data_IF_074256820476
#
_entry.id   IF_074256820476
#
_cell.length_a   1.000
_cell.length_b   1.000
_cell.length_c   1.000
_cell.angle_alpha   90.00
_cell.angle_beta   90.00
_cell.angle_gamma   90.00
#
_symmetry.space_group_name_H-M   'P 1'
#
loop_
_entity.id
_entity.type
_entity.pdbx_description
1 polymer ?
#
# COMPACT_ATOMS: atom_id res chain seq x y z
N UNK A 1 17.97 -38.21 101.03
CA UNK A 1 19.36 -39.42 100.46
C UNK A 1 19.41 -38.91 99.13
N UNK A 2 20.61 -38.19 98.72
CA UNK A 2 21.20 -37.48 97.56
C UNK A 2 21.40 -38.75 96.45
N UNK A 3 21.32 -38.69 95.18
CA UNK A 3 22.06 -38.98 94.24
C UNK A 3 22.19 -38.03 92.87
N UNK A 4 22.77 -37.36 92.90
CA UNK A 4 22.94 -36.88 91.64
C UNK A 4 23.96 -37.39 90.66
N UNK A 5 23.68 -37.47 89.57
CA UNK A 5 24.08 -37.67 88.41
C UNK A 5 23.58 -36.67 87.26
N UNK A 6 24.60 -35.54 87.27
CA UNK A 6 25.75 -35.65 86.16
C UNK A 6 25.62 -35.85 84.66
N UNK A 7 25.12 -34.23 84.70
CA UNK A 7 25.11 -33.72 83.00
C UNK A 7 26.50 -34.63 81.84
N UNK A 8 25.91 -35.16 81.32
CA UNK A 8 26.88 -35.48 80.11
C UNK A 8 26.81 -34.69 78.82
N UNK A 9 27.52 -33.65 78.62
CA UNK A 9 27.72 -32.37 77.61
C UNK A 9 27.75 -33.27 76.57
N UNK A 10 27.00 -32.98 75.10
CA UNK A 10 27.28 -33.24 74.06
C UNK A 10 28.09 -32.62 73.26
N UNK A 11 29.20 -33.84 72.42
CA UNK A 11 30.19 -33.26 71.48
C UNK A 11 29.50 -33.06 70.44
N UNK A 12 30.24 -31.44 69.89
CA UNK A 12 30.04 -31.15 68.28
C UNK A 12 30.43 -32.01 67.25
N UNK A 13 29.46 -32.62 66.10
CA UNK A 13 29.91 -33.52 65.23
C UNK A 13 30.65 -32.51 64.23
N UNK A 14 32.06 -33.41 63.56
CA UNK A 14 32.74 -32.26 62.92
C UNK A 14 32.06 -31.88 61.40
N UNK A 15 31.54 -31.25 60.95
CA UNK A 15 31.43 -30.75 59.22
C UNK A 15 31.67 -31.28 58.33
N UNK A 16 31.21 -32.02 57.48
CA UNK A 16 31.80 -32.74 55.95
C UNK A 16 32.75 -31.71 55.57
N UNK A 17 34.03 -32.39 55.13
CA UNK A 17 34.79 -31.56 54.10
C UNK A 17 34.26 -31.88 52.99
N UNK A 18 34.69 -30.33 52.06
CA UNK A 18 34.58 -30.36 50.73
C UNK A 18 35.29 -30.88 49.67
N UNK A 19 34.57 -31.64 48.76
CA UNK A 19 35.86 -32.49 48.05
C UNK A 19 36.59 -32.15 46.90
N UNK A 20 37.57 -32.50 46.81
CA UNK A 20 38.63 -32.00 46.22
C UNK A 20 38.49 -31.84 44.82
N UNK A 21 38.64 -30.28 43.84
CA UNK A 21 38.19 -30.73 42.63
C UNK A 21 39.40 -31.37 41.82
N UNK A 22 38.39 -32.80 40.72
CA UNK A 22 38.90 -33.66 39.87
C UNK A 22 39.57 -32.42 38.76
N UNK A 23 40.65 -32.64 38.57
CA UNK A 23 41.11 -32.43 37.44
C UNK A 23 39.83 -32.72 35.79
N UNK A 24 40.01 -31.60 35.29
CA UNK A 24 38.91 -31.68 34.08
C UNK A 24 39.69 -32.53 33.15
N UNK A 25 38.58 -33.45 32.75
CA UNK A 25 39.12 -34.07 31.67
C UNK A 25 39.59 -33.28 30.55
N UNK A 26 40.82 -34.06 29.51
CA UNK A 26 41.20 -33.60 28.34
C UNK A 26 40.15 -33.15 27.46
N UNK A 27 39.82 -31.86 27.15
CA UNK A 27 38.32 -31.50 26.24
C UNK A 27 38.56 -32.22 24.46
N UNK A 28 37.19 -32.54 24.31
CA UNK A 28 37.30 -33.15 23.16
C UNK A 28 38.13 -32.24 21.92
N UNK A 29 38.88 -33.18 20.95
CA UNK A 29 39.75 -32.20 20.15
C UNK A 29 38.16 -31.74 19.15
N UNK A 30 38.22 -30.23 19.39
CA UNK A 30 37.70 -29.22 18.01
C UNK A 30 37.41 -30.07 17.24
N UNK A 31 36.50 -30.75 16.90
CA UNK A 31 36.35 -31.02 15.50
C UNK A 31 36.16 -29.50 14.52
N UNK A 32 37.76 -30.24 13.43
CA UNK A 32 38.13 -29.19 12.73
C UNK A 32 37.07 -28.80 11.78
N UNK A 33 36.46 -27.22 11.85
CA UNK A 33 35.68 -25.97 11.15
C UNK A 33 36.23 -26.17 9.75
N UNK A 34 35.67 -27.13 8.69
CA UNK A 34 35.31 -27.02 7.67
C UNK A 34 34.70 -25.85 7.21
N UNK A 35 35.52 -24.43 6.57
CA UNK A 35 34.67 -23.33 5.81
C UNK A 35 33.22 -24.09 4.78
N UNK A 36 32.71 -22.70 4.51
CA UNK A 36 31.48 -22.91 3.68
C UNK A 36 32.15 -22.85 2.33
N UNK A 37 31.87 -23.79 1.05
CA UNK A 37 32.59 -23.64 -0.09
C UNK A 37 31.97 -21.99 -0.73
N UNK A 38 33.09 -21.58 -1.58
CA UNK A 38 32.77 -20.18 -1.90
C UNK A 38 32.34 -20.01 -3.00
N UNK A 39 30.85 -18.99 -3.06
CA UNK A 39 30.85 -18.45 -4.48
C UNK A 39 31.27 -17.22 -4.95
N UNK A 40 30.74 -17.36 -6.41
CA UNK A 40 31.09 -15.69 -6.86
C UNK A 40 30.27 -14.81 -7.14
N UNK A 41 30.02 -13.69 -6.56
CA UNK A 41 28.89 -12.66 -7.29
C UNK A 41 27.26 -12.78 -6.05
N UNK A 42 27.80 -13.63 -4.98
CA UNK A 42 27.08 -13.76 -4.17
C UNK A 42 26.45 -12.28 -3.10
N UNK A 43 25.40 -12.04 -2.48
CA UNK A 43 25.18 -11.33 -1.71
C UNK A 43 25.95 -11.01 -0.20
N UNK A 44 26.44 -10.17 -0.35
CA UNK A 44 26.82 -9.47 1.00
C UNK A 44 26.32 -8.58 2.09
N UNK A 45 26.71 -8.89 2.82
CA UNK A 45 26.38 -7.93 4.11
C UNK A 45 27.30 -6.85 4.49
N UNK A 46 27.05 -5.16 4.34
CA UNK A 46 27.63 -4.63 4.52
C UNK A 46 27.68 -3.80 5.54
N UNK A 47 27.46 -4.36 7.00
CA UNK A 47 27.98 -3.95 8.02
C UNK A 47 29.02 -4.10 8.35
N UNK A 48 30.02 -3.51 9.05
CA UNK A 48 31.40 -3.35 9.27
C UNK A 48 31.93 -4.44 10.26
N UNK A 49 30.98 -4.48 11.50
CA UNK A 49 31.36 -5.34 12.61
C UNK A 49 29.79 -5.79 12.92
N UNK A 50 30.36 -7.04 13.98
CA UNK A 50 28.76 -7.64 14.79
C UNK A 50 28.91 -6.67 16.29
N UNK A 51 28.63 -6.39 17.07
CA UNK A 51 26.50 -6.46 16.99
C UNK A 51 26.44 -5.38 15.43
N UNK A 52 25.55 -5.53 14.32
CA UNK A 52 25.21 -4.43 13.83
C UNK A 52 24.84 -3.22 14.65
N UNK A 53 25.25 -2.50 14.29
CA UNK A 53 24.57 -0.84 14.84
C UNK A 53 24.36 -0.26 13.80
N UNK A 54 23.07 0.72 14.10
CA UNK A 54 22.87 1.64 13.58
C UNK A 54 21.39 1.75 12.77
N UNK A 55 20.74 0.01 13.39
CA UNK A 55 19.72 -0.26 12.79
C UNK A 55 18.59 0.86 13.43
N UNK A 56 17.98 1.08 12.38
CA UNK A 56 16.36 1.90 12.98
C UNK A 56 15.45 0.46 13.43
N UNK A 57 14.82 0.94 14.43
CA UNK A 57 13.62 0.50 15.15
C UNK A 57 13.21 -0.73 14.48
N UNK A 58 12.69 -0.77 13.01
CA UNK A 58 11.91 -2.34 12.59
C UNK A 58 12.69 -2.81 12.10
N UNK A 59 14.21 -2.49 11.83
CA UNK A 59 14.89 -3.14 11.55
C UNK A 59 15.60 -4.20 12.01
N UNK A 60 15.97 -3.19 13.68
CA UNK A 60 16.53 -3.84 14.92
C UNK A 60 15.67 -5.12 15.82
N UNK A 61 14.49 -4.66 15.63
CA UNK A 61 13.12 -5.86 15.98
C UNK A 61 13.04 -6.66 15.74
N UNK A 62 13.47 -6.87 13.62
CA UNK A 62 13.48 -8.40 12.83
C UNK A 62 14.82 -8.63 13.18
N UNK A 63 15.41 -8.20 13.68
CA UNK A 63 16.85 -8.92 14.06
C UNK A 63 17.20 -9.67 15.39
N UNK A 64 16.48 -8.17 16.28
CA UNK A 64 16.15 -9.17 17.50
C UNK A 64 15.54 -10.14 17.70
N UNK A 65 14.49 -10.13 17.26
CA UNK A 65 13.21 -11.70 16.89
C UNK A 65 14.02 -12.75 16.31
N UNK A 66 15.07 -12.85 15.87
CA UNK A 66 15.49 -14.26 15.53
C UNK A 66 16.75 -14.24 16.77
N UNK A 67 17.25 -13.14 17.24
CA UNK A 67 18.74 -13.41 18.29
C UNK A 67 17.82 -13.88 19.77
N UNK A 68 16.67 -13.75 19.84
CA UNK A 68 15.68 -14.32 20.91
C UNK A 68 15.94 -15.53 20.70
N UNK A 69 15.69 -16.40 19.12
CA UNK A 69 15.57 -18.01 18.93
C UNK A 69 17.14 -18.91 19.08
N UNK A 70 17.91 -17.96 18.65
CA UNK A 70 19.21 -18.40 18.75
C UNK A 70 20.15 -17.37 19.15
N UNK A 71 20.58 -18.05 20.67
CA UNK A 71 21.60 -17.26 21.49
C UNK A 71 22.86 -17.92 21.63
N UNK A 72 23.52 -18.90 20.70
CA UNK A 72 25.03 -18.89 20.80
C UNK A 72 25.30 -18.14 20.03
N UNK A 73 26.28 -17.08 20.98
CA UNK A 73 27.41 -16.51 20.46
C UNK A 73 28.25 -16.83 19.20
N UNK A 74 28.81 -17.95 19.54
CA UNK A 74 29.76 -18.52 18.35
C UNK A 74 28.97 -18.62 17.24
N UNK A 75 28.01 -19.45 16.81
CA UNK A 75 26.92 -19.46 15.72
C UNK A 75 26.68 -18.44 15.13
N UNK A 76 26.46 -17.00 16.06
CA UNK A 76 26.20 -15.44 15.54
C UNK A 76 27.13 -15.13 15.03
N UNK A 77 28.77 -15.32 15.54
CA UNK A 77 29.83 -14.97 15.01
C UNK A 77 30.15 -15.38 13.62
N UNK A 78 30.31 -16.66 14.17
CA UNK A 78 30.54 -17.25 13.04
C UNK A 78 29.45 -17.19 11.49
N UNK A 79 28.38 -17.04 11.71
CA UNK A 79 27.27 -17.03 10.72
C UNK A 79 27.64 -15.27 10.27
N UNK A 80 28.10 -14.25 11.07
CA UNK A 80 28.31 -13.29 10.37
C UNK A 80 29.75 -13.10 9.85
N UNK A 81 30.59 -13.79 10.32
CA UNK A 81 31.86 -13.31 9.05
C UNK A 81 32.13 -14.98 8.27
N UNK A 82 31.37 -15.86 8.36
CA UNK A 82 31.74 -16.69 7.58
C UNK A 82 30.58 -16.88 6.06
N UNK A 83 29.76 -16.39 6.67
CA UNK A 83 28.15 -16.42 5.66
C UNK A 83 28.16 -15.41 5.20
N UNK A 84 27.41 -14.56 6.10
CA UNK A 84 26.95 -12.82 5.55
C UNK A 84 28.32 -12.28 5.40
N UNK A 85 29.35 -11.66 5.68
CA UNK A 85 29.98 -11.07 5.33
C UNK A 85 30.77 -11.37 3.83
N UNK A 86 31.02 -12.76 3.98
CA UNK A 86 31.54 -13.68 3.02
C UNK A 86 30.85 -13.71 1.62
N UNK A 87 29.54 -13.19 1.59
CA UNK A 87 28.48 -13.41 0.78
C UNK A 87 28.31 -14.73 0.04
N UNK A 88 27.61 -15.52 0.92
CA UNK A 88 27.69 -16.86 0.93
C UNK A 88 26.24 -17.18 0.37
N UNK A 89 25.30 -16.20 0.35
CA UNK A 89 23.99 -16.10 -0.14
C UNK A 89 23.84 -15.57 -1.24
N UNK A 90 23.47 -16.91 -2.41
CA UNK A 90 23.29 -16.71 -4.17
C UNK A 90 22.13 -15.99 -4.21
N UNK A 91 20.49 -16.30 -3.32
CA UNK A 91 19.83 -15.26 -3.79
C UNK A 91 19.13 -15.32 -2.52
N UNK A 92 17.90 -13.95 -2.47
CA UNK A 92 17.47 -13.22 -1.34
C UNK A 92 16.21 -12.80 -2.05
N UNK A 93 15.04 -13.38 -1.44
CA UNK A 93 13.75 -12.86 -2.28
C UNK A 93 12.44 -12.86 -0.95
N UNK A 94 11.86 -11.95 -1.35
CA UNK A 94 11.10 -11.29 -0.22
C UNK A 94 9.33 -11.65 -0.93
N UNK A 95 8.67 -11.92 0.11
CA UNK A 95 7.23 -12.46 -0.57
C UNK A 95 6.59 -12.28 0.86
N UNK A 96 5.11 -11.86 0.70
CA UNK A 96 4.03 -12.02 1.69
C UNK A 96 3.79 -13.16 2.72
N UNK A 97 4.52 -12.73 3.73
CA UNK A 97 5.19 -13.65 4.85
C UNK A 97 6.39 -14.51 5.12
N UNK A 98 7.24 -14.07 4.27
CA UNK A 98 7.54 -15.44 3.82
C UNK A 98 9.66 -14.43 3.06
N UNK A 99 10.65 -14.97 3.63
CA UNK A 99 11.78 -15.18 2.70
C UNK A 99 12.54 -16.12 2.84
N UNK A 100 12.93 -16.20 1.16
CA UNK A 100 13.35 -16.98 0.38
C UNK A 100 14.80 -17.08 0.23
N UNK A 101 15.53 -17.82 0.49
CA UNK A 101 17.00 -17.79 0.20
C UNK A 101 17.60 -18.89 -0.18
N UNK A 102 18.59 -18.80 -0.99
CA UNK A 102 19.67 -19.81 -1.51
C UNK A 102 20.94 -19.71 -0.72
N UNK A 103 21.58 -20.62 -0.08
CA UNK A 103 22.54 -19.95 0.98
C UNK A 103 23.81 -21.32 0.23
N UNK A 104 25.09 -21.02 0.42
CA UNK A 104 26.12 -21.50 -0.20
C UNK A 104 26.36 -22.62 1.52
N UNK A 105 26.55 -23.28 1.42
CA UNK A 105 27.54 -24.28 2.83
C UNK A 105 28.62 -25.11 2.55
N UNK A 106 29.13 -26.06 3.05
CA UNK A 106 29.97 -27.03 3.13
C UNK A 106 29.41 -27.98 1.91
N UNK A 107 28.49 -28.52 1.71
CA UNK A 107 27.52 -29.11 0.47
C UNK A 107 27.43 -28.57 -0.97
N UNK A 108 27.73 -29.12 -1.74
CA UNK A 108 27.81 -28.89 -3.05
C UNK A 108 26.79 -28.15 -3.25
N UNK A 109 25.21 -28.70 -3.62
CA UNK A 109 23.96 -27.84 -3.60
C UNK A 109 23.62 -26.23 -2.29
N UNK A 110 23.38 -25.37 -2.80
CA UNK A 110 23.07 -24.31 -1.79
C UNK A 110 21.65 -25.04 -0.78
N UNK A 111 22.02 -24.60 0.48
CA UNK A 111 20.61 -24.49 1.81
C UNK A 111 19.88 -23.56 1.08
N UNK A 112 18.37 -24.75 0.74
CA UNK A 112 17.07 -24.10 0.66
C UNK A 112 16.88 -23.49 1.78
N UNK A 113 16.55 -21.72 2.10
CA UNK A 113 15.42 -21.47 3.50
C UNK A 113 14.71 -20.88 3.71
N UNK A 114 13.62 -20.87 4.41
CA UNK A 114 13.01 -19.74 4.11
C UNK A 114 12.50 -19.37 5.94
N UNK A 115 12.39 -18.27 5.86
CA UNK A 115 11.79 -18.00 6.43
C UNK A 115 10.80 -16.83 7.26
N UNK A 116 9.79 -17.69 7.95
CA UNK A 116 8.51 -17.50 8.03
C UNK A 116 8.31 -15.76 8.81
N UNK A 117 7.42 -14.76 8.60
CA UNK A 117 7.24 -14.19 9.78
C UNK A 117 5.77 -13.60 9.83
N UNK A 118 5.35 -13.41 10.94
CA UNK A 118 3.95 -13.04 10.97
C UNK A 118 3.55 -12.02 10.71
N UNK A 119 2.26 -12.41 9.86
CA UNK A 119 1.71 -11.63 8.90
C UNK A 119 0.82 -10.54 9.96
N UNK A 120 0.22 -9.42 9.47
CA UNK A 120 -0.55 -8.44 9.85
C UNK A 120 -2.02 -9.12 9.31
N UNK A 121 -2.89 -8.77 10.24
CA UNK A 121 -4.20 -9.59 9.97
C UNK A 121 -4.77 -8.73 9.03
N UNK A 122 -5.80 -9.01 8.29
CA UNK A 122 -6.54 -8.56 7.23
C UNK A 122 -6.97 -6.98 7.62
N UNK A 123 -7.63 -7.07 8.60
CA UNK A 123 -8.57 -5.88 9.40
C UNK A 123 -7.74 -5.25 9.87
N UNK A 124 -6.41 -5.09 10.01
CA UNK A 124 -5.86 -4.15 10.62
C UNK A 124 -5.11 -3.40 9.40
N UNK A 125 -4.71 -4.07 8.24
CA UNK A 125 -4.71 -3.69 6.89
C UNK A 125 -5.39 -2.48 6.24
N UNK A 126 -6.83 -2.92 6.70
CA UNK A 126 -7.93 -2.00 6.61
C UNK A 126 -7.67 -0.58 7.16
N UNK A 127 -7.41 -0.55 8.39
CA UNK A 127 -6.95 0.87 9.70
C UNK A 127 -5.70 1.47 9.02
N UNK A 128 -4.83 0.42 8.69
CA UNK A 128 -3.27 0.86 7.92
C UNK A 128 -4.08 2.10 6.48
N UNK A 129 -4.80 1.17 5.61
CA UNK A 129 -4.99 1.68 4.18
C UNK A 129 -5.83 3.36 4.78
N UNK A 130 -6.75 3.16 5.80
CA UNK A 130 -7.50 4.36 6.43
C UNK A 130 -6.64 5.31 6.33
N UNK A 131 -5.99 5.42 7.52
CA UNK A 131 -4.99 6.14 7.67
C UNK A 131 -3.70 7.00 6.37
N UNK A 132 -3.33 5.80 5.58
CA UNK A 132 -2.48 6.14 4.09
C UNK A 132 -3.46 7.04 3.40
N UNK A 133 -5.09 7.23 3.56
CA UNK A 133 -5.59 7.61 2.50
C UNK A 133 -6.16 9.08 3.18
N UNK A 134 -5.92 9.65 4.79
CA UNK A 134 -5.96 10.47 5.28
C UNK A 134 -4.85 11.53 4.78
N UNK A 135 -3.66 10.74 5.06
CA UNK A 135 -2.37 11.58 4.93
C UNK A 135 -2.49 11.70 2.98
N UNK A 136 -2.76 12.86 2.85
CA UNK A 136 -2.33 13.50 1.49
C UNK A 136 -1.15 12.94 0.95
N UNK A 137 0.09 14.09 1.83
CA UNK A 137 1.25 13.81 1.32
C UNK A 137 1.83 12.42 1.00
N UNK A 138 1.25 11.43 1.98
CA UNK A 138 1.63 10.01 1.82
C UNK A 138 1.26 9.44 1.05
N UNK A 139 -0.27 8.90 0.99
CA UNK A 139 -0.99 8.20 -0.35
C UNK A 139 -0.42 8.89 -1.28
N UNK A 140 -0.18 10.38 -1.51
CA UNK A 140 0.34 10.83 -3.23
C UNK A 140 1.73 10.19 -3.60
N UNK A 141 2.34 10.46 -2.30
CA UNK A 141 4.46 9.66 -2.82
C UNK A 141 3.98 7.73 -3.13
N UNK A 142 3.15 7.42 -2.22
CA UNK A 142 2.90 5.60 -2.25
C UNK A 142 2.47 5.39 -3.76
N UNK A 143 1.80 6.12 -4.24
CA UNK A 143 0.74 6.02 -5.88
C UNK A 143 1.61 6.63 -6.38
N UNK A 144 2.74 7.34 -6.89
CA UNK A 144 3.58 8.09 -7.53
C UNK A 144 4.70 6.65 -7.38
N UNK A 145 5.09 5.90 -6.75
CA UNK A 145 5.50 4.79 -6.59
C UNK A 145 7.36 5.37 -6.04
N UNK A 146 7.16 6.29 -5.18
CA UNK A 146 8.39 7.04 -4.57
C UNK A 146 8.57 6.36 -3.35
N UNK A 147 9.85 6.03 -3.16
CA UNK A 147 10.33 5.91 -1.84
C UNK A 147 9.50 6.51 -0.60
N UNK A 148 8.50 5.68 0.19
CA UNK A 148 7.91 6.52 1.22
C UNK A 148 8.79 6.73 2.87
N UNK A 149 9.22 7.59 2.96
CA UNK A 149 9.91 7.79 3.87
C UNK A 149 8.90 8.06 4.97
N UNK A 150 8.97 7.75 6.61
CA UNK A 150 7.90 7.68 7.58
C UNK A 150 6.59 6.99 7.57
N UNK A 151 6.68 5.72 6.66
CA UNK A 151 5.41 4.90 6.29
C UNK A 151 4.79 4.63 7.96
N UNK A 152 5.60 4.53 8.64
CA UNK A 152 6.13 3.61 10.13
C UNK A 152 4.36 4.47 10.83
N UNK A 153 4.79 6.15 10.99
CA UNK A 153 3.65 7.25 11.01
C UNK A 153 1.94 6.54 10.81
N UNK A 154 1.80 6.13 9.73
CA UNK A 154 0.54 5.44 9.33
C UNK A 154 -0.03 4.37 10.18
N UNK A 155 1.23 3.03 10.50
CA UNK A 155 0.95 2.28 11.19
C UNK A 155 0.66 3.08 12.33
N UNK A 156 1.41 3.63 13.44
CA UNK A 156 1.10 3.88 14.09
C UNK A 156 -0.54 5.11 15.16
N UNK A 157 -0.50 5.61 13.70
CA UNK A 157 -2.05 6.28 13.59
C UNK A 157 -2.87 5.54 13.35
N UNK A 158 -3.00 4.03 12.63
CA UNK A 158 -3.75 3.11 12.59
C UNK A 158 -3.64 1.78 14.29
N UNK A 159 -2.81 2.31 15.09
CA UNK A 159 -3.01 1.29 16.07
C UNK A 159 -2.02 -0.12 15.55
N UNK A 160 -1.34 0.09 14.43
CA UNK A 160 -0.74 -0.85 14.15
C UNK A 160 1.02 -0.63 14.22
N UNK A 161 1.48 -1.81 14.58
CA UNK A 161 3.08 -1.66 14.40
C UNK A 161 3.55 -2.54 13.18
N UNK A 162 4.23 -1.98 12.71
CA UNK A 162 5.27 -2.47 11.23
C UNK A 162 6.23 -3.52 11.53
N UNK A 163 6.98 -3.08 12.89
CA UNK A 163 7.94 -3.72 13.83
C UNK A 163 7.46 -5.00 14.48
N UNK A 164 7.93 -5.80 14.95
CA UNK A 164 7.74 -7.50 15.03
C UNK A 164 7.17 -7.17 16.49
N UNK A 165 6.12 -7.34 17.25
CA UNK A 165 6.04 -7.30 18.86
C UNK A 165 6.96 -8.00 19.83
N UNK A 166 7.71 -8.53 20.73
CA UNK A 166 8.25 -9.25 20.97
C UNK A 166 7.47 -11.02 21.62
N UNK A 167 6.37 -10.91 21.32
CA UNK A 167 5.55 -11.75 21.24
C UNK A 167 5.15 -12.76 20.31
N UNK A 168 5.62 -12.07 18.94
CA UNK A 168 6.05 -12.32 17.61
C UNK A 168 7.14 -12.62 17.60
N UNK A 169 7.48 -14.25 16.65
CA UNK A 169 8.42 -15.31 16.86
C UNK A 169 8.73 -15.57 14.85
N UNK A 170 9.45 -15.18 14.70
CA UNK A 170 9.96 -16.52 13.05
C UNK A 170 9.94 -17.33 13.32
N UNK A 171 9.93 -18.28 12.39
CA UNK A 171 10.21 -19.48 12.27
C UNK A 171 10.43 -20.06 10.88
N UNK A 172 11.24 -21.08 10.78
CA UNK A 172 11.87 -21.06 9.86
C UNK A 172 11.50 -22.88 8.93
N UNK A 173 11.70 -22.99 7.76
CA UNK A 173 12.27 -24.19 6.89
C UNK A 173 13.20 -24.02 6.34
N UNK A 174 14.52 -25.36 6.36
CA UNK A 174 15.72 -25.05 6.08
C UNK A 174 15.65 -27.05 5.47
N UNK A 175 17.02 -27.24 4.70
CA UNK A 175 17.27 -28.69 4.16
C UNK A 175 18.58 -28.93 4.90
N UNK A 176 19.00 -27.91 6.07
CA UNK A 176 19.90 -28.71 6.87
C UNK A 176 19.65 -29.39 8.21
N UNK A 177 20.69 -30.24 8.63
CA UNK A 177 20.33 -30.94 9.47
C UNK A 177 20.22 -30.32 10.80
N UNK A 178 20.78 -29.21 11.32
CA UNK A 178 20.93 -28.43 11.91
C UNK A 178 19.42 -28.51 12.67
N UNK A 179 19.17 -29.03 13.77
CA UNK A 179 17.92 -28.47 14.38
C UNK A 179 17.79 -27.72 15.45
N UNK A 180 18.57 -26.58 15.58
CA UNK A 180 18.64 -25.40 16.26
C UNK A 180 17.45 -25.11 15.92
N UNK A 181 16.71 -23.81 16.96
CA UNK A 181 15.08 -23.21 16.47
C UNK A 181 15.87 -22.22 15.29
N UNK A 182 17.12 -21.54 15.19
CA UNK A 182 17.34 -21.09 14.11
C UNK A 182 18.77 -21.41 13.86
N UNK A 183 19.51 -21.81 12.75
CA UNK A 183 20.54 -22.23 12.18
C UNK A 183 21.62 -21.18 11.71
N UNK A 184 22.52 -20.80 11.48
CA UNK A 184 23.53 -20.83 10.40
C UNK A 184 23.06 -19.53 9.11
N UNK A 185 22.01 -20.71 8.54
CA UNK A 185 21.43 -20.19 7.29
C UNK A 185 20.52 -19.54 7.31
N UNK A 186 19.48 -19.74 8.10
CA UNK A 186 18.53 -18.87 8.28
C UNK A 186 18.56 -17.74 9.49
N UNK A 187 19.94 -17.65 9.97
CA UNK A 187 20.34 -16.36 10.93
C UNK A 187 20.99 -15.69 10.09
N UNK A 188 21.75 -16.06 8.64
CA UNK A 188 22.37 -15.46 7.32
C UNK A 188 21.50 -14.73 6.38
N UNK A 189 20.08 -15.37 6.71
CA UNK A 189 19.52 -14.42 5.93
C UNK A 189 18.74 -13.54 6.56
N UNK A 190 18.21 -13.79 7.86
CA UNK A 190 17.81 -12.44 8.77
C UNK A 190 19.01 -11.69 8.65
N UNK A 191 19.81 -11.31 9.21
CA UNK A 191 20.80 -10.32 8.93
C UNK A 191 21.11 -9.64 7.66
N UNK A 192 21.29 -10.55 6.95
CA UNK A 192 20.94 -9.60 5.05
C UNK A 192 19.65 -8.77 4.97
N UNK A 193 18.45 -9.27 5.71
CA UNK A 193 17.40 -9.05 5.41
C UNK A 193 16.50 -8.04 6.46
N UNK A 194 17.57 -7.80 7.60
CA UNK A 194 17.47 -6.53 8.47
C UNK A 194 18.44 -5.09 8.02
N UNK A 195 19.50 -5.60 7.33
CA UNK A 195 20.00 -4.66 6.41
C UNK A 195 19.16 -4.03 5.00
N UNK A 196 18.96 -5.34 4.46
CA UNK A 196 17.69 -4.44 3.57
C UNK A 196 16.64 -3.81 3.92
N UNK A 197 15.81 -4.51 5.14
CA UNK A 197 14.80 -3.49 6.10
C UNK A 197 15.07 -2.01 6.33
N UNK A 198 16.11 -2.08 6.55
CA UNK A 198 16.71 -0.83 7.13
C UNK A 198 16.98 0.05 5.91
N UNK A 199 17.30 -0.49 4.72
CA UNK A 199 17.55 0.44 3.76
C UNK A 199 16.24 0.66 3.34
N UNK A 200 15.49 -0.04 3.29
CA UNK A 200 13.83 -0.10 2.62
C UNK A 200 12.92 -0.74 3.40
N UNK A 201 12.46 -0.34 4.58
CA UNK A 201 11.15 -0.11 4.72
C UNK A 201 10.05 -0.90 4.36
N UNK A 202 9.88 -1.06 3.37
CA UNK A 202 8.73 -1.49 2.21
C UNK A 202 8.64 -3.13 2.45
N UNK A 203 9.83 -3.59 3.09
CA UNK A 203 10.33 -5.24 2.73
C UNK A 203 9.61 -5.38 3.72
N UNK A 204 10.07 -5.10 4.56
CA UNK A 204 9.36 -5.33 6.14
C UNK A 204 7.38 -5.47 6.18
N UNK A 205 7.06 -4.06 5.43
CA UNK A 205 5.33 -4.39 4.68
C UNK A 205 4.98 -5.62 3.70
N UNK A 206 6.20 -6.01 3.09
CA UNK A 206 5.89 -7.31 2.11
C UNK A 206 5.97 -8.31 3.04
N UNK A 207 7.18 -8.43 4.33
CA UNK A 207 7.33 -9.48 5.17
C UNK A 207 5.67 -9.92 6.25
N UNK A 208 4.98 -8.81 6.51
CA UNK A 208 3.76 -8.71 6.82
C UNK A 208 2.57 -8.78 6.49
N UNK A 209 3.01 -9.05 5.30
CA UNK A 209 1.62 -9.90 3.98
C UNK A 209 1.04 -8.56 3.33
N UNK A 210 2.15 -7.56 3.25
CA UNK A 210 1.07 -6.50 2.03
C UNK A 210 2.52 -5.74 0.80
N UNK A 211 2.51 -6.56 -0.28
CA UNK A 211 3.30 -6.08 -1.47
C UNK A 211 3.21 -4.58 -1.25
N UNK A 212 3.83 -3.49 -1.73
CA UNK A 212 3.84 -2.18 -2.24
C UNK A 212 2.68 -1.48 -3.50
N UNK A 213 2.53 -2.84 -4.28
CA UNK A 213 1.35 -2.45 -5.38
C UNK A 213 0.15 -2.90 -4.95
N UNK A 214 -0.07 -3.67 -3.84
CA UNK A 214 -1.20 -4.58 -3.21
C UNK A 214 -1.51 -2.97 -2.70
N UNK A 215 -0.63 -2.50 -1.58
CA UNK A 215 -1.10 -1.07 -0.98
C UNK A 215 -1.79 0.02 -1.57
N UNK A 216 -0.60 0.07 -2.71
CA UNK A 216 -1.11 1.77 -3.82
C UNK A 216 -2.75 1.17 -4.15
N UNK A 217 -2.91 -0.24 -4.41
CA UNK A 217 -4.25 -0.15 -5.30
C UNK A 217 -5.32 -0.61 -4.12
N UNK A 218 -5.28 -0.42 -3.12
CA UNK A 218 -6.00 -0.83 -2.06
C UNK A 218 -6.44 1.07 -1.65
N UNK A 219 -5.35 2.07 -1.88
CA UNK A 219 -5.41 3.20 -1.80
C UNK A 219 -6.13 3.53 -3.00
N UNK A 220 -6.21 3.37 -4.23
CA UNK A 220 -6.55 3.64 -5.32
C UNK A 220 -8.34 3.57 -4.86
N UNK A 221 -8.02 2.15 -4.96
CA UNK A 221 -10.02 1.78 -4.51
C UNK A 221 -10.80 2.85 -3.70
N UNK A 222 -9.67 2.90 -2.59
CA UNK A 222 -10.64 3.65 -1.23
C UNK A 222 -10.83 4.76 -1.27
N UNK A 223 -9.97 5.48 -1.96
CA UNK A 223 -10.25 6.43 -2.88
C UNK A 223 -11.25 7.18 -3.91
N UNK A 224 -11.11 6.13 -4.68
CA UNK A 224 -12.51 6.05 -5.20
C UNK A 224 -13.75 5.56 -5.16
N UNK A 225 -14.08 4.54 -4.00
CA UNK A 225 -15.16 4.67 -2.86
C UNK A 225 -15.61 5.80 -2.44
N UNK A 226 -14.56 6.83 -1.87
CA UNK A 226 -14.76 7.92 -0.96
C UNK A 226 -15.29 9.12 -1.98
N UNK A 227 -14.76 9.33 -3.18
CA UNK A 227 -15.30 9.71 -4.42
C UNK A 227 -16.60 10.20 -4.82
N UNK A 228 -16.92 8.66 -5.02
CA UNK A 228 -18.32 8.07 -5.45
C UNK A 228 -19.15 8.31 -4.21
N UNK A 229 -18.71 8.57 -2.76
CA UNK A 229 -19.81 8.44 -1.82
C UNK A 229 -20.61 10.34 -1.13
N UNK A 230 -19.06 11.02 -1.60
CA UNK A 230 -19.04 12.65 -1.22
C UNK A 230 -20.14 12.89 -2.47
N UNK A 231 -20.17 12.04 -3.64
CA UNK A 231 -20.77 13.60 -4.85
C UNK A 231 -19.39 14.66 -5.35
N UNK A 232 -18.59 14.22 -4.46
CA UNK A 232 -17.62 15.35 -4.91
C UNK A 232 -16.86 14.56 -6.40
N UNK A 233 -17.64 15.67 -7.35
CA UNK A 233 -16.65 14.76 -8.85
C UNK A 233 -15.67 15.29 -8.63
N UNK A 234 -14.99 12.99 -9.25
CA UNK A 234 -13.50 13.58 -10.00
C UNK A 234 -13.66 14.27 -11.30
N UNK A 235 -12.65 15.30 -10.94
CA UNK A 235 -13.13 16.13 -12.24
C UNK A 235 -12.77 15.23 -13.84
N UNK A 236 -12.19 13.90 -13.67
CA UNK A 236 -12.97 12.93 -14.24
C UNK A 236 -12.84 11.87 -13.64
N UNK A 237 -14.29 11.02 -13.79
CA UNK A 237 -14.47 9.47 -13.93
C UNK A 237 -14.33 9.02 -15.38
N UNK A 238 -13.06 7.62 -15.29
CA UNK A 238 -13.07 6.76 -16.21
C UNK A 238 -14.39 5.81 -16.35
N UNK A 239 -15.34 6.13 -17.41
CA UNK A 239 -16.08 5.71 -17.38
C UNK A 239 -15.66 4.16 -18.24
N UNK A 240 -15.48 3.26 -17.10
CA UNK A 240 -15.75 1.59 -17.37
C UNK A 240 -17.01 1.33 -18.08
N UNK A 241 -16.75 0.63 -19.22
CA UNK A 241 -18.27 0.72 -20.06
C UNK A 241 -18.84 -0.44 -19.81
N UNK A 242 -18.93 -0.88 -18.50
CA UNK A 242 -19.73 -2.43 -17.99
C UNK A 242 -21.72 -1.70 -18.44
N UNK A 243 -21.99 -0.98 -18.36
CA UNK A 243 -23.35 -0.57 -18.47
C UNK A 243 -23.81 0.09 -20.21
N UNK A 244 -22.89 0.03 -20.82
CA UNK A 244 -22.67 0.07 -22.50
C UNK A 244 -22.50 -0.83 -23.26
N UNK A 245 -22.11 -2.02 -22.40
CA UNK A 245 -21.86 -3.38 -23.38
C UNK A 245 -23.15 -4.39 -23.18
N UNK A 246 -23.90 -3.77 -22.63
CA UNK A 246 -25.64 -4.82 -22.36
C UNK A 246 -26.57 -3.87 -23.28
N UNK A 247 -25.99 -3.18 -24.39
CA UNK A 247 -26.87 -2.65 -25.04
C UNK A 247 -26.04 -1.98 -26.55
N UNK A 248 -24.99 -2.64 -27.06
CA UNK A 248 -24.71 -2.14 -27.75
C UNK A 248 -24.53 -3.59 -29.00
N UNK A 249 -24.90 -3.27 -29.93
CA UNK A 249 -24.97 -4.40 -30.66
C UNK A 249 -23.61 -4.83 -31.51
N UNK A 250 -23.53 -5.68 -31.92
CA UNK A 250 -22.18 -5.72 -32.80
C UNK A 250 -21.71 -5.26 -33.67
N UNK A 251 -20.12 -5.20 -33.57
CA UNK A 251 -19.72 -4.24 -34.63
C UNK A 251 -20.03 -4.09 -36.21
N UNK A 252 -20.06 -5.84 -36.54
CA UNK A 252 -20.78 -6.24 -37.97
C UNK A 252 -21.85 -5.79 -38.36
N UNK A 253 -22.70 -5.30 -37.25
CA UNK A 253 -24.09 -5.27 -37.59
C UNK A 253 -24.35 -3.28 -37.76
N UNK A 254 -23.41 -2.60 -37.61
CA UNK A 254 -23.30 -1.49 -37.41
C UNK A 254 -22.25 -0.53 -38.56
N UNK A 255 -21.77 -1.35 -39.51
CA UNK A 255 -20.80 -1.10 -40.32
C UNK A 255 -20.91 -0.22 -41.38
N UNK A 256 -22.40 -0.73 -42.19
CA UNK A 256 -23.14 0.41 -42.87
C UNK A 256 -23.36 1.69 -42.64
N UNK A 257 -23.19 2.33 -41.44
CA UNK A 257 -23.58 3.43 -41.11
C UNK A 257 -22.42 3.41 -39.58
N UNK A 258 -21.80 3.36 -39.47
CA UNK A 258 -20.31 3.23 -38.88
C UNK A 258 -19.62 4.86 -38.96
N UNK A 259 -19.43 5.44 -39.38
CA UNK A 259 -19.25 7.04 -40.02
C UNK A 259 -20.53 7.71 -39.69
N UNK A 260 -21.47 7.72 -39.56
CA UNK A 260 -23.06 8.33 -39.16
C UNK A 260 -22.87 8.37 -38.00
N UNK A 261 -23.11 9.75 -37.24
CA UNK A 261 -23.66 10.50 -36.31
C UNK A 261 -24.81 10.10 -36.33
N UNK A 262 -25.15 9.02 -35.70
CA UNK A 262 -26.86 8.84 -35.38
C UNK A 262 -27.52 9.86 -34.93
N UNK A 263 -28.93 9.63 -34.58
CA UNK A 263 -29.74 10.88 -33.63
C UNK A 263 -29.32 10.98 -32.06
N UNK A 264 -29.10 10.28 -31.83
CA UNK A 264 -28.18 10.31 -29.86
C UNK A 264 -27.48 11.51 -30.24
N UNK A 265 -26.48 12.03 -31.10
CA UNK A 265 -25.28 12.70 -31.19
C UNK A 265 -26.09 13.94 -30.99
N UNK A 266 -26.94 14.33 -31.35
CA UNK A 266 -28.23 15.62 -31.17
C UNK A 266 -28.58 15.74 -30.06
N UNK A 267 -28.51 14.17 -28.90
CA UNK A 267 -29.04 14.17 -27.55
C UNK A 267 -28.18 15.06 -27.02
N UNK A 268 -26.47 14.39 -27.24
CA UNK A 268 -25.36 15.20 -26.49
C UNK A 268 -25.67 16.43 -26.29
N UNK A 269 -26.23 17.28 -25.06
CA UNK A 269 -25.94 18.52 -24.94
C UNK A 269 -24.55 18.88 -23.77
N UNK A 270 -23.68 19.43 -24.40
CA UNK A 270 -22.33 19.91 -24.49
C UNK A 270 -22.77 21.46 -24.07
N UNK A 271 -23.14 21.92 -22.77
CA UNK A 271 -22.82 23.10 -22.51
C UNK A 271 -21.77 23.75 -22.52
N UNK A 272 -21.48 24.55 -23.14
CA UNK A 272 -20.02 25.76 -22.80
C UNK A 272 -20.03 26.40 -21.82
N UNK A 273 -19.44 26.04 -20.87
CA UNK A 273 -18.82 26.70 -19.02
C UNK A 273 -17.90 26.33 -19.00
N UNK A 274 -17.44 27.15 -18.42
CA UNK A 274 -16.31 27.77 -17.42
C UNK A 274 -16.04 26.36 -16.44
N UNK A 275 -14.84 25.90 -16.49
CA UNK A 275 -14.47 24.71 -15.05
C UNK A 275 -14.72 25.44 -13.86
N UNK A 276 -15.55 24.50 -13.25
CA UNK A 276 -15.05 24.80 -11.80
C UNK A 276 -13.62 24.35 -10.96
N UNK A 277 -12.97 24.13 -11.61
CA UNK A 277 -11.57 24.14 -11.35
C UNK A 277 -10.63 24.62 -12.20
N UNK A 278 -9.62 24.97 -12.29
CA UNK A 278 -8.60 25.50 -12.91
C UNK A 278 -7.59 24.51 -13.70
N UNK A 279 -7.59 24.07 -14.78
CA UNK A 279 -6.46 23.12 -15.53
C UNK A 279 -6.60 21.93 -14.68
N UNK A 280 -7.65 20.94 -14.71
CA UNK A 280 -7.80 20.00 -13.80
C UNK A 280 -6.85 18.75 -14.22
N UNK A 281 -6.52 18.72 -15.84
CA UNK A 281 -5.68 17.68 -16.37
C UNK A 281 -4.52 18.32 -16.16
N UNK A 282 -3.77 19.05 -16.66
CA UNK A 282 -2.61 19.84 -16.28
C UNK A 282 -2.09 19.29 -14.91
N UNK A 283 -3.03 19.57 -14.13
CA UNK A 283 -2.40 19.45 -12.61
C UNK A 283 -2.22 18.32 -12.65
N UNK A 284 -2.90 17.22 -13.00
CA UNK A 284 -2.81 15.77 -12.45
C UNK A 284 -1.51 14.75 -13.84
N UNK A 285 -1.36 15.99 -15.23
CA UNK A 285 -0.33 15.71 -15.33
C UNK A 285 1.40 16.18 -14.40
N UNK A 286 1.08 16.57 -13.89
CA UNK A 286 2.37 17.01 -12.99
C UNK A 286 2.98 17.84 -13.75
N UNK A 287 4.74 18.09 -13.59
CA UNK A 287 6.02 18.90 -13.94
C UNK A 287 6.18 18.16 -14.91
N UNK A 288 6.52 18.66 -16.01
CA UNK A 288 7.18 18.18 -17.30
C UNK A 288 8.35 17.09 -17.01
N UNK A 289 8.59 16.16 -17.54
CA UNK A 289 9.89 15.41 -17.62
C UNK A 289 11.07 15.97 -18.61
N UNK A 290 10.97 17.12 -19.39
CA UNK A 290 12.09 17.69 -20.11
C UNK A 290 12.91 18.62 -19.26
N UNK A 291 13.98 18.10 -18.57
CA UNK A 291 14.59 19.21 -17.86
C UNK A 291 15.42 20.23 -18.50
N UNK A 292 15.78 20.22 -19.98
CA UNK A 292 16.10 20.99 -21.00
C UNK A 292 15.50 22.16 -21.55
N UNK A 293 14.26 22.26 -21.22
CA UNK A 293 13.25 23.24 -22.17
C UNK A 293 13.35 24.65 -21.38
N UNK A 294 13.10 25.31 -22.60
CA UNK A 294 13.34 27.34 -22.33
C UNK A 294 12.42 27.02 -21.45
N UNK A 295 11.34 26.93 -21.20
CA UNK A 295 10.49 27.19 -20.05
C UNK A 295 8.98 26.04 -19.92
N UNK A 296 8.85 26.39 -18.67
CA UNK A 296 7.53 24.94 -18.17
C UNK A 296 6.48 24.83 -18.83
N UNK A 297 6.45 23.23 -19.64
CA UNK A 297 5.32 23.05 -20.84
C UNK A 297 4.33 23.17 -19.80
N UNK A 298 3.85 22.80 -18.70
CA UNK A 298 2.30 23.06 -18.06
C UNK A 298 2.15 23.98 -18.20
N UNK A 299 2.65 25.05 -17.81
CA UNK A 299 2.36 26.98 -17.69
C UNK A 299 2.30 26.89 -19.02
N UNK A 300 2.79 26.99 -20.08
CA UNK A 300 2.66 27.23 -21.41
C UNK A 300 1.31 26.46 -22.09
N UNK A 301 0.99 25.43 -21.66
CA UNK A 301 -0.41 24.92 -22.09
C UNK A 301 -1.16 25.86 -21.25
N UNK A 302 -1.24 25.92 -20.03
CA UNK A 302 -2.54 26.31 -18.92
C UNK A 302 -3.00 28.04 -19.88
N UNK A 303 -1.72 28.89 -20.32
CA UNK A 303 -2.04 29.68 -20.84
C UNK A 303 -2.88 29.73 -22.16
N UNK A 304 -2.41 28.91 -22.85
CA UNK A 304 -3.52 28.37 -24.60
C UNK A 304 -4.33 28.02 -23.74
N UNK A 305 -4.77 26.98 -22.62
CA UNK A 305 -6.40 26.78 -22.16
C UNK A 305 -6.83 27.91 -22.05
N UNK A 306 -6.13 28.82 -21.11
CA UNK A 306 -7.45 30.07 -20.67
C UNK A 306 -7.63 30.91 -21.96
N UNK A 307 -6.92 31.09 -22.83
CA UNK A 307 -7.14 32.10 -24.30
C UNK A 307 -8.25 30.97 -24.84
N UNK A 308 -8.04 30.33 -25.23
CA UNK A 308 -8.66 29.13 -26.09
C UNK A 308 -9.79 29.07 -24.97
N UNK A 309 -10.26 28.72 -23.84
CA UNK A 309 -11.29 28.80 -23.19
C UNK A 309 -12.15 30.40 -23.00
N UNK A 310 -11.74 31.36 -22.91
CA UNK A 310 -12.12 32.69 -23.45
C UNK A 310 -12.92 33.21 -24.31
N UNK A 311 -12.50 32.78 -25.18
CA UNK A 311 -12.29 32.91 -26.64
C UNK A 311 -13.52 31.77 -27.26
N UNK A 312 -13.82 30.99 -26.74
CA UNK A 312 -14.70 30.27 -26.90
C UNK A 312 -16.06 30.88 -26.08
N UNK A 313 -15.76 30.59 -24.71
CA UNK A 313 -16.92 31.53 -24.07
C UNK A 313 -17.72 32.92 -24.50
N UNK A 314 -16.65 33.66 -24.74
CA UNK A 314 -17.07 35.26 -25.77
C UNK A 314 -18.02 34.97 -27.11
N UNK A 315 -17.53 33.94 -27.58
CA UNK A 315 -18.40 33.52 -29.14
C UNK A 315 -19.32 33.33 -28.71
N UNK A 316 -19.50 32.11 -27.44
CA UNK A 316 -20.95 31.60 -27.11
C UNK A 316 -22.02 32.88 -26.42
N UNK A 317 -21.75 33.32 -25.76
CA UNK A 317 -22.50 34.35 -25.48
C UNK A 317 -22.49 35.13 -26.40
N UNK A 318 -21.48 36.00 -27.84
CA UNK A 318 -22.32 36.65 -28.49
C UNK A 318 -23.32 35.87 -29.64
N UNK A 319 -23.15 34.45 -29.60
CA UNK A 319 -23.93 33.79 -30.71
C UNK A 319 -25.68 33.80 -29.68
N UNK A 320 -25.92 33.83 -28.48
CA UNK A 320 -26.77 33.62 -27.64
C UNK A 320 -27.36 35.08 -27.80
N UNK A 321 -26.51 36.13 -27.71
CA UNK A 321 -27.35 37.20 -27.87
C UNK A 321 -27.80 37.80 -29.13
N UNK A 322 -27.07 37.05 -30.07
CA UNK A 322 -27.69 37.51 -31.66
C UNK A 322 -28.88 37.15 -31.94
N UNK A 323 -29.27 35.45 -31.25
CA UNK A 323 -30.63 34.87 -31.37
C UNK A 323 -31.97 35.37 -30.89
N UNK A 324 -31.49 36.43 -29.97
CA UNK A 324 -32.72 36.96 -29.12
C UNK A 324 -33.12 38.23 -30.32
N UNK A 325 -32.51 38.83 -31.14
CA UNK A 325 -32.59 40.12 -32.27
C UNK A 325 -33.18 39.78 -33.21
N UNK A 326 -34.24 37.96 -33.67
CA UNK A 326 -34.33 37.91 -35.17
C UNK A 326 -35.52 37.37 -34.69
N UNK A 327 -37.07 37.78 -34.30
CA UNK A 327 -38.03 37.34 -34.77
C UNK A 327 -39.06 38.34 -35.00
N UNK A 328 -39.77 38.65 -35.95
CA UNK A 328 -40.50 39.80 -36.23
C UNK A 328 -42.01 39.59 -35.38
N UNK A 329 -42.64 40.03 -34.66
CA UNK A 329 -43.64 40.16 -33.81
C UNK A 329 -45.07 39.40 -34.76
N UNK A 330 -46.00 38.68 -34.33
CA UNK A 330 -47.20 38.14 -35.62
C UNK A 330 -47.77 39.27 -34.46
N UNK A 331 -48.86 39.90 -35.21
CA UNK A 331 -50.14 40.48 -34.04
C UNK A 331 -50.58 39.35 -33.54
N UNK A 332 -51.28 39.33 -32.74
CA UNK A 332 -52.43 38.70 -31.91
C UNK A 332 -53.81 39.02 -31.95
N UNK A 333 -54.60 38.44 -32.37
CA UNK A 333 -56.06 38.52 -33.03
C UNK A 333 -56.76 38.72 -31.20
N UNK A 334 -57.90 39.82 -31.28
CA UNK A 334 -58.26 40.40 -30.45
C UNK A 334 -59.29 38.82 -29.49
N UNK A 335 -58.99 39.15 -27.72
CA UNK A 335 -59.71 38.44 -26.36
C UNK A 335 -61.16 38.58 -26.18
N UNK A 336 -62.12 38.20 -26.80
CA UNK A 336 -63.09 38.51 -26.25
C UNK A 336 -63.41 38.61 -24.97
N UNK A 337 -63.74 39.40 -24.17
CA UNK A 337 -64.53 39.24 -22.35
C UNK A 337 -65.08 38.34 -22.12
N UNK A 338 -64.55 37.95 -20.97
CA UNK A 338 -65.72 37.07 -20.60
C UNK A 338 -67.02 37.46 -19.69
N UNK A 339 -68.12 36.33 -20.06
CA UNK A 339 -69.39 36.60 -19.76
C UNK A 339 -69.50 36.62 -17.79
N UNK A 340 -70.13 38.11 -17.23
CA UNK A 340 -70.72 37.94 -16.01
C UNK A 340 -71.70 37.07 -15.87
N UNK A 341 -71.90 36.44 -14.30
CA UNK A 341 -73.38 35.76 -14.19
C UNK A 341 -74.16 37.05 -13.23
N UNK A 342 -75.24 36.64 -14.23
CA UNK A 342 -76.42 37.57 -13.46
C UNK A 342 -77.54 36.66 -13.40
N UNK A 343 -78.76 36.61 -12.49
CA UNK A 343 -79.74 35.65 -12.15
C UNK A 343 -80.74 36.09 -12.46
N UNK A 344 -81.79 34.76 -12.53
CA UNK A 344 -82.83 35.22 -12.91
C UNK A 344 -83.88 35.38 -14.20
N UNK A 345 -84.63 34.57 -14.37
CA UNK A 345 -85.86 34.49 -15.42
C UNK A 345 -85.69 35.57 -16.47
N UNK A 346 -86.46 34.41 -17.50
CA UNK A 346 -87.79 34.63 -18.36
C UNK A 346 -87.74 33.35 -19.24
N UNK A 347 -88.63 32.05 -19.24
CA UNK A 347 -89.35 31.25 -19.73
C UNK A 347 -89.96 32.13 -21.02
N UNK A 348 -89.31 31.46 -22.25
CA UNK A 348 -90.71 31.40 -23.49
C UNK A 348 -89.59 31.09 -24.42
N UNK A 349 -90.22 29.57 -24.74
CA UNK A 349 -89.52 28.91 -25.55
C UNK A 349 -90.92 27.54 -26.36
N UNK A 350 -91.45 27.80 -27.24
CA UNK A 350 -91.88 26.35 -28.58
C UNK A 350 -93.27 26.83 -28.22
N UNK A 351 -94.20 26.71 -29.39
CA UNK A 351 -94.69 26.47 -30.54
C UNK A 351 -94.58 26.84 -31.56
N UNK A 352 -94.26 25.96 -32.35
CA UNK A 352 -94.05 25.43 -33.85
C UNK A 352 -95.50 25.32 -34.92
N UNK A 353 -95.06 25.70 -36.26
CA UNK A 353 -96.31 25.84 -37.06
C UNK A 353 -95.27 24.81 -38.45
N UNK A 354 -95.49 23.81 -38.90
CA UNK A 354 -95.63 23.55 -40.64
C UNK A 354 -95.83 22.13 -39.90
N UNK A 355 -96.88 21.55 -40.72
CA UNK A 355 -97.88 20.22 -41.22
C UNK A 355 -98.01 19.44 -40.16
#
# INVERSE_FOLDING_TARGET
MRLVIAEQSSIPSPSPSAPSPQPAAPGRPSQERTPPRRITGGITLKAPAWPMQGLGAVAQSFLDAALRLQRNEEIIQETFTDFAVRGQTRSLTYAPGVIDAFIQGHRYRPYTVQVHVPAIAPASWERVVAAIVADVPLATRLLAGEDVENIESAFDAAGVRLALADNEQLSRTTDSADKSPFCKHALCAVMLAAEAIDANPMIMMTLRGMTREGLAERVRQRRALASSATGAVSAYEPQRPAEAEHLAQPLESNLNGFWDAGPSVRAIETPLRAPDVSHPLLRRLGPSPFKDGQFPLVGLLATCYDVASEFVLTEAEAEAGAGEASAPATPEPPVEPPPMPLSMRRTLGKAKRKK
#
